data_IF_797363724214
#
_entry.id   IF_797363724214
#
_cell.length_a   1.000
_cell.length_b   1.000
_cell.length_c   1.000
_cell.angle_alpha   90.00
_cell.angle_beta   90.00
_cell.angle_gamma   90.00
#
_symmetry.space_group_name_H-M   'P 1'
#
loop_
_entity.id
_entity.type
_entity.pdbx_description
1 polymer ?
#
# COMPACT_ATOMS: atom_id res chain seq x y z
N UNK A 1 11.26 -19.79 21.57
CA UNK A 1 10.98 -18.73 20.62
C UNK A 1 9.74 -18.50 20.04
N UNK A 2 8.78 -18.84 20.61
CA UNK A 2 7.14 -17.66 20.19
C UNK A 2 6.44 -17.35 21.47
N UNK A 3 7.61 -17.41 22.54
CA UNK A 3 6.90 -16.35 23.36
C UNK A 3 7.73 -14.97 23.11
N UNK A 4 8.50 -14.55 22.87
CA UNK A 4 9.53 -13.50 22.26
C UNK A 4 8.62 -12.49 21.27
N UNK A 5 7.81 -12.98 20.62
CA UNK A 5 6.59 -12.37 19.46
C UNK A 5 5.97 -11.17 20.19
N UNK A 6 5.39 -12.26 20.83
CA UNK A 6 4.01 -11.41 21.96
C UNK A 6 4.59 -10.38 22.81
N UNK A 7 6.03 -10.72 23.62
CA UNK A 7 6.75 -9.81 24.06
C UNK A 7 6.41 -8.45 23.50
N UNK A 8 6.96 -8.42 22.42
CA UNK A 8 7.22 -6.83 21.65
C UNK A 8 5.34 -6.12 21.44
N UNK A 9 4.73 -7.07 21.85
CA UNK A 9 3.45 -5.98 21.48
C UNK A 9 2.33 -6.00 23.02
N UNK A 10 3.19 -6.66 24.36
CA UNK A 10 2.50 -7.03 25.30
C UNK A 10 2.51 -5.43 26.04
N UNK A 11 3.77 -4.87 26.20
CA UNK A 11 3.39 -3.26 26.45
C UNK A 11 3.08 -1.78 25.72
N UNK A 12 2.61 -2.57 24.98
CA UNK A 12 1.48 -1.39 23.69
C UNK A 12 0.01 -2.01 24.00
N UNK A 13 0.13 -2.97 24.38
CA UNK A 13 -1.64 -3.67 24.45
C UNK A 13 -2.57 -2.50 25.42
N UNK A 14 -2.03 -1.75 26.46
CA UNK A 14 -2.67 -0.76 27.53
C UNK A 14 -2.65 0.00 26.36
N UNK A 15 -1.76 0.55 25.97
CA UNK A 15 -1.67 1.49 24.99
C UNK A 15 -2.85 1.60 23.70
N UNK A 16 -3.00 0.83 23.38
CA UNK A 16 -3.47 0.51 22.43
C UNK A 16 -5.13 0.07 22.79
N UNK A 17 -5.24 0.09 23.61
CA UNK A 17 -6.71 -0.37 24.45
C UNK A 17 -7.09 1.58 25.00
N UNK A 18 -6.22 2.11 25.17
CA UNK A 18 -6.02 3.40 25.74
C UNK A 18 -6.31 4.46 24.59
N UNK A 19 -6.15 4.21 23.46
CA UNK A 19 -6.03 4.81 22.53
C UNK A 19 -7.43 4.69 21.80
N UNK A 20 -7.58 3.63 21.85
CA UNK A 20 -8.93 2.82 21.29
C UNK A 20 -10.35 3.74 22.23
N UNK A 21 -10.00 3.43 23.56
CA UNK A 21 -10.92 4.49 24.40
C UNK A 21 -11.08 6.03 24.27
N UNK A 22 -10.15 6.54 24.34
CA UNK A 22 -9.97 8.22 24.03
C UNK A 22 -10.24 8.40 22.68
N UNK A 23 -11.61 8.27 22.82
CA UNK A 23 -12.25 9.05 21.62
C UNK A 23 -11.81 10.34 20.85
N UNK A 24 -10.54 10.71 20.56
CA UNK A 24 -9.90 11.79 20.14
C UNK A 24 -10.97 11.66 18.52
N UNK A 25 -11.97 12.90 17.85
CA UNK A 25 -12.46 13.01 17.45
C UNK A 25 -12.06 12.40 15.82
N UNK A 26 -11.29 11.66 15.78
CA UNK A 26 -10.72 10.94 14.09
C UNK A 26 -11.53 9.85 13.94
N UNK A 27 -12.74 9.75 14.63
CA UNK A 27 -14.16 8.98 14.03
C UNK A 27 -14.73 9.74 12.86
N UNK A 28 -14.46 10.88 12.72
CA UNK A 28 -14.52 11.45 11.68
C UNK A 28 -14.21 11.33 10.03
N UNK A 29 -13.16 10.77 10.40
CA UNK A 29 -11.88 10.41 9.25
C UNK A 29 -11.80 8.79 8.90
N UNK A 30 -12.48 8.09 9.42
CA UNK A 30 -12.63 6.99 9.92
C UNK A 30 -10.80 6.08 9.48
N UNK A 31 -10.16 6.66 10.31
CA UNK A 31 -8.84 6.18 10.45
C UNK A 31 -8.09 6.62 9.54
N UNK A 32 -8.32 7.65 8.16
CA UNK A 32 -7.85 8.30 7.49
C UNK A 32 -6.71 9.07 8.08
N UNK A 33 -5.23 9.31 8.07
CA UNK A 33 -4.46 10.06 8.71
C UNK A 33 -3.91 10.77 8.16
N UNK A 34 -4.26 12.23 7.58
CA UNK A 34 -3.72 12.87 6.61
C UNK A 34 -2.31 13.49 6.73
N UNK A 35 -1.60 13.67 5.53
CA UNK A 35 -0.20 14.02 5.91
C UNK A 35 -0.18 15.69 5.31
N UNK A 36 0.44 16.42 5.76
CA UNK A 36 0.29 17.79 5.24
C UNK A 36 1.38 18.30 5.07
N UNK A 37 1.50 18.15 4.11
CA UNK A 37 2.99 19.14 3.52
C UNK A 37 2.97 18.49 2.44
N UNK A 38 4.44 19.23 1.33
CA UNK A 38 4.97 19.11 -0.13
C UNK A 38 5.99 18.88 0.24
N UNK A 39 6.97 17.96 -0.40
CA UNK A 39 7.99 17.13 -1.06
C UNK A 39 8.98 18.10 -1.43
N UNK A 40 9.85 18.92 -0.36
CA UNK A 40 10.98 19.86 -0.75
C UNK A 40 12.12 19.41 -1.38
N UNK A 41 12.50 18.49 -1.58
CA UNK A 41 13.61 17.79 -2.10
C UNK A 41 13.72 17.09 -3.05
N UNK A 42 14.30 17.14 -4.29
CA UNK A 42 14.14 15.88 -5.36
C UNK A 42 15.53 15.28 -5.05
N UNK A 43 16.15 15.50 -4.40
CA UNK A 43 16.81 13.90 -4.11
C UNK A 43 16.15 12.81 -3.95
N UNK A 44 15.99 12.33 -5.08
CA UNK A 44 16.12 10.52 -4.83
C UNK A 44 17.73 10.15 -4.09
N UNK A 45 17.54 8.99 -3.66
CA UNK A 45 18.55 8.49 -3.63
C UNK A 45 18.59 7.48 -4.75
N UNK A 46 19.17 7.62 -5.79
CA UNK A 46 19.90 6.48 -6.87
C UNK A 46 19.69 5.18 -6.00
N UNK A 47 18.53 4.63 -5.92
CA UNK A 47 18.28 2.66 -5.26
C UNK A 47 19.44 2.21 -6.60
N UNK A 48 21.09 2.56 -5.88
CA UNK A 48 22.18 1.74 -7.38
C UNK A 48 21.92 0.08 -6.39
N UNK A 49 21.42 -0.44 -7.75
CA UNK A 49 20.67 -1.37 -8.37
C UNK A 49 21.39 -2.72 -7.01
N UNK A 50 20.98 -2.56 -6.14
CA UNK A 50 21.13 -3.87 -4.99
C UNK A 50 20.60 -4.84 -5.34
N UNK A 51 21.01 -6.25 -5.75
CA UNK A 51 20.91 -7.28 -6.57
C UNK A 51 19.45 -7.40 -5.19
N UNK A 52 18.29 -7.42 -5.66
CA UNK A 52 16.82 -7.54 -4.84
C UNK A 52 16.79 -9.00 -4.20
N UNK A 53 17.40 -9.35 -3.29
CA UNK A 53 16.93 -10.58 -2.63
C UNK A 53 15.38 -10.24 -2.22
N UNK A 54 14.54 -10.83 -3.42
CA UNK A 54 13.15 -11.23 -2.77
C UNK A 54 12.38 -11.75 -2.06
N UNK A 55 12.05 -11.25 -0.67
CA UNK A 55 11.45 -11.62 0.67
C UNK A 55 10.20 -12.56 0.20
N UNK A 56 10.56 -14.02 0.03
CA UNK A 56 10.48 -15.70 0.01
C UNK A 56 9.06 -15.19 0.70
N UNK A 57 8.97 -14.94 2.16
CA UNK A 57 8.47 -15.15 2.67
C UNK A 57 6.77 -13.93 2.55
N UNK A 58 6.96 -12.81 2.50
CA UNK A 58 6.61 -11.90 1.86
C UNK A 58 5.59 -12.82 0.62
N UNK A 59 6.19 -13.19 -0.22
CA UNK A 59 5.36 -13.54 -1.84
C UNK A 59 4.52 -14.94 -1.07
N UNK A 60 5.17 -16.22 -0.17
CA UNK A 60 4.66 -16.93 0.54
C UNK A 60 3.21 -16.44 1.11
N UNK A 61 2.80 -15.64 1.97
CA UNK A 61 1.88 -14.76 2.78
C UNK A 61 0.93 -14.14 1.75
N UNK A 62 1.56 -13.37 1.16
CA UNK A 62 0.47 -12.93 0.02
C UNK A 62 0.26 -13.97 -1.03
N UNK A 63 0.25 -15.33 -1.52
CA UNK A 63 -0.21 -16.10 -1.69
C UNK A 63 -1.03 -17.25 -0.86
N UNK A 64 -0.61 -17.02 0.17
CA UNK A 64 -1.54 -17.91 1.28
C UNK A 64 -3.05 -17.22 1.49
N UNK A 65 -2.84 -15.57 1.66
CA UNK A 65 -4.03 -14.94 1.69
C UNK A 65 -4.96 -15.18 0.00
N UNK A 66 -4.29 -15.42 -0.90
CA UNK A 66 -5.10 -14.94 -2.25
C UNK A 66 -5.93 -16.51 -1.88
N UNK A 67 -5.33 -17.77 -1.60
CA UNK A 67 -6.03 -19.09 -1.24
C UNK A 67 -6.92 -19.17 -0.03
N UNK A 68 -6.60 -18.45 0.91
CA UNK A 68 -7.87 -18.02 1.60
C UNK A 68 -8.87 -17.40 1.23
N UNK A 69 -9.23 -16.37 0.32
CA UNK A 69 -9.81 -15.80 0.11
C UNK A 69 -10.81 -16.62 -0.94
N UNK A 70 -9.94 -17.16 -1.60
CA UNK A 70 -10.82 -17.76 -2.73
C UNK A 70 -11.76 -19.12 -1.89
N UNK A 71 -10.87 -19.72 -0.99
CA UNK A 71 -11.62 -20.64 -0.18
C UNK A 71 -12.75 -20.26 0.57
N UNK A 72 -12.90 -19.25 0.80
CA UNK A 72 -13.99 -18.57 1.88
C UNK A 72 -15.24 -17.82 0.52
N UNK A 73 -14.63 -17.96 -0.42
CA UNK A 73 -16.05 -16.85 -1.17
C UNK A 73 -15.81 -15.62 -1.40
N UNK A 74 -14.36 -15.04 -0.87
CA UNK A 74 -13.88 -13.52 -0.43
C UNK A 74 -13.58 -13.28 -1.84
N UNK A 75 -14.04 -11.84 -2.81
CA UNK A 75 -13.92 -10.91 -3.20
C UNK A 75 -12.13 -10.41 -3.06
N UNK A 76 -11.26 -10.74 -3.90
CA UNK A 76 -9.98 -10.06 -3.58
C UNK A 76 -9.54 -9.35 -4.45
N UNK A 77 -9.02 -7.86 -4.54
CA UNK A 77 -8.55 -7.02 -5.37
C UNK A 77 -7.04 -6.40 -5.05
N UNK A 78 -6.00 -6.26 -5.87
CA UNK A 78 -5.18 -5.80 -4.72
C UNK A 78 -4.36 -4.45 -5.86
N UNK A 79 -4.36 -3.29 -5.12
CA UNK A 79 -4.22 -1.70 -5.44
C UNK A 79 -2.74 -1.33 -5.67
N UNK A 80 -1.87 -1.28 -6.30
CA UNK A 80 -0.62 -0.73 -5.74
C UNK A 80 -1.06 0.84 -6.25
N UNK A 81 -0.91 1.44 -4.85
CA UNK A 81 -0.30 3.06 -5.20
C UNK A 81 0.71 3.29 -6.00
N UNK A 82 0.34 4.69 -6.48
CA UNK A 82 1.59 5.53 -6.88
C UNK A 82 2.64 5.70 -5.74
N UNK A 83 3.84 5.43 -7.06
CA UNK A 83 4.75 6.05 -6.01
C UNK A 83 5.83 7.39 -6.48
N UNK A 84 6.21 8.14 -6.25
CA UNK A 84 6.85 9.20 -6.89
C UNK A 84 8.56 8.95 -7.47
N UNK A 85 8.39 9.40 -8.62
CA UNK A 85 9.51 9.02 -9.30
C UNK A 85 9.60 7.70 -9.98
N UNK A 86 9.17 6.64 -9.58
CA UNK A 86 8.73 4.96 -10.03
C UNK A 86 8.74 5.16 -11.48
N UNK A 87 8.76 5.92 -12.24
CA UNK A 87 8.90 5.82 -13.79
C UNK A 87 10.29 5.21 -13.89
N UNK A 88 11.27 6.09 -13.58
CA UNK A 88 12.54 5.89 -13.49
C UNK A 88 13.55 4.72 -12.92
N UNK A 89 12.73 3.43 -11.67
CA UNK A 89 13.00 3.00 -10.90
C UNK A 89 12.28 1.94 -10.99
N UNK A 90 12.64 0.57 -11.67
CA UNK A 90 12.25 -0.73 -11.81
C UNK A 90 12.12 -1.33 -10.88
N UNK A 91 10.90 -2.10 -9.92
CA UNK A 91 10.60 -2.95 -8.72
C UNK A 91 11.08 -3.82 -9.16
N UNK A 92 11.70 -4.38 -8.82
CA UNK A 92 11.73 -6.05 -8.86
C UNK A 92 10.85 -7.20 -7.90
N UNK A 93 10.52 -5.89 -7.03
CA UNK A 93 8.82 -6.94 -6.10
C UNK A 93 7.95 -6.54 -6.70
N UNK A 94 7.63 -5.44 -6.84
CA UNK A 94 6.60 -5.26 -7.89
C UNK A 94 6.10 -6.15 -9.54
N UNK A 95 7.77 -6.21 -9.78
CA UNK A 95 6.90 -7.14 -10.71
C UNK A 95 7.02 -8.88 -10.54
N UNK A 96 7.54 -9.17 -9.01
CA UNK A 96 7.43 -10.90 -9.20
C UNK A 96 6.40 -10.85 -8.71
N UNK A 97 5.44 -10.21 -7.55
CA UNK A 97 4.33 -10.07 -6.96
C UNK A 97 3.18 -10.12 -8.48
N UNK A 98 2.97 -9.21 -9.51
CA UNK A 98 2.29 -8.94 -10.46
C UNK A 98 2.35 -10.21 -11.21
N UNK A 99 3.55 -10.87 -11.35
CA UNK A 99 3.48 -12.22 -11.97
C UNK A 99 3.13 -13.30 -11.12
N UNK A 100 2.71 -13.01 -10.02
CA UNK A 100 2.40 -14.25 -9.28
C UNK A 100 0.92 -14.29 -9.02
N UNK A 101 0.47 -12.61 -8.65
CA UNK A 101 -1.25 -12.67 -8.79
C UNK A 101 -1.58 -12.64 -10.55
N UNK A 102 -1.25 -12.52 -10.74
CA UNK A 102 -1.99 -13.08 -12.85
C UNK A 102 -1.76 -14.64 -12.64
N UNK A 103 -1.33 -15.30 -12.17
CA UNK A 103 -1.04 -16.88 -11.97
C UNK A 103 -2.82 -17.16 -11.69
N UNK A 104 -3.10 -16.38 -10.49
CA UNK A 104 -3.81 -16.63 -9.62
C UNK A 104 -5.69 -15.43 -9.94
N UNK A 105 -5.44 -15.48 -11.11
CA UNK A 105 -6.97 -14.59 -11.65
C UNK A 105 -7.29 -13.22 -10.46
N UNK A 106 -6.63 -13.15 -10.00
CA UNK A 106 -6.94 -11.69 -8.91
C UNK A 106 -6.18 -10.82 -9.85
N UNK A 107 -7.75 -9.81 -9.53
CA UNK A 107 -7.88 -8.39 -9.87
C UNK A 107 -6.77 -7.15 -9.53
N UNK A 108 -6.10 -6.81 -10.32
CA UNK A 108 -4.89 -5.74 -9.41
C UNK A 108 -5.11 -4.49 -10.56
N UNK A 109 -5.69 -3.40 -9.87
CA UNK A 109 -5.21 -1.80 -9.91
C UNK A 109 -4.26 -1.52 -9.71
N UNK A 110 -3.23 -1.37 -10.76
CA UNK A 110 -1.64 -0.96 -10.49
C UNK A 110 -1.80 0.55 -11.16
N UNK A 111 -1.53 1.75 -10.53
CA UNK A 111 -1.03 2.77 -10.67
C UNK A 111 0.47 3.18 -10.27
N UNK A 112 1.11 2.46 -9.85
CA UNK A 112 2.90 2.25 -9.27
C UNK A 112 3.67 3.16 -10.06
N UNK A 113 3.36 3.20 -11.61
CA UNK A 113 3.87 4.11 -12.97
C UNK A 113 3.13 4.73 -13.39
N UNK A 114 2.01 5.33 -12.56
CA UNK A 114 1.15 6.42 -13.08
C UNK A 114 1.90 7.88 -12.99
N UNK A 115 2.20 7.94 -14.45
CA UNK A 115 2.68 9.26 -14.86
C UNK A 115 2.27 10.55 -14.18
N UNK A 116 1.27 10.72 -14.26
CA UNK A 116 0.21 11.79 -13.45
C UNK A 116 0.63 12.33 -11.62
N UNK A 117 0.87 11.30 -11.22
CA UNK A 117 1.37 11.06 -10.14
C UNK A 117 3.32 11.46 -9.84
N UNK A 118 3.49 10.00 -10.30
CA UNK A 118 5.06 9.56 -10.39
C UNK A 118 5.90 11.39 -10.99
N UNK A 119 5.59 12.07 -11.63
CA UNK A 119 6.18 13.41 -12.25
C UNK A 119 5.81 14.71 -10.94
N UNK A 120 5.11 14.52 -10.57
CA UNK A 120 4.29 15.48 -9.51
C UNK A 120 4.39 15.62 -8.26
N UNK A 121 5.89 15.95 -7.86
CA UNK A 121 6.24 16.62 -6.02
C UNK A 121 5.03 16.81 -5.56
N UNK A 122 4.15 17.95 -5.83
CA UNK A 122 3.16 18.49 -5.21
C UNK A 122 2.27 17.84 -4.70
N UNK A 123 2.13 16.25 -4.84
CA UNK A 123 1.11 15.06 -4.32
C UNK A 123 1.68 14.53 -3.48
N UNK A 124 3.33 14.57 -2.74
CA UNK A 124 3.62 13.76 -1.90
C UNK A 124 4.31 14.99 -0.90
N UNK A 125 4.01 14.20 0.47
CA UNK A 125 5.07 14.68 1.56
C UNK A 125 6.42 14.23 1.63
N UNK A 126 6.67 12.79 0.56
CA UNK A 126 8.18 12.77 0.95
C UNK A 126 8.12 11.03 -0.32
N UNK A 127 9.30 10.71 -0.71
CA UNK A 127 9.11 9.58 -1.96
C UNK A 127 8.12 8.55 -2.12
N UNK A 128 7.57 8.64 -0.63
CA UNK A 128 6.68 7.38 -0.44
C UNK A 128 5.52 7.29 -0.38
N UNK A 129 5.07 8.86 0.31
CA UNK A 129 3.91 9.31 0.77
C UNK A 129 3.33 9.74 0.48
N UNK A 130 2.09 9.81 -0.11
CA UNK A 130 1.35 10.75 -0.89
C UNK A 130 0.89 12.46 0.44
N UNK A 131 0.85 13.15 0.00
CA UNK A 131 0.20 14.31 0.86
C UNK A 131 -1.54 14.26 1.12
N UNK A 132 -1.77 14.51 1.75
CA UNK A 132 -3.45 15.44 1.75
C UNK A 132 -3.78 15.39 0.33
N UNK A 133 -3.56 15.67 -0.68
CA UNK A 133 -3.89 16.34 -2.38
C UNK A 133 -4.06 15.13 -3.15
N UNK A 134 -2.95 14.18 -3.01
CA UNK A 134 -2.24 13.49 -3.47
C UNK A 134 -2.94 11.76 -3.38
N UNK A 135 -3.45 11.62 -2.04
CA UNK A 135 -4.08 10.50 -1.16
C UNK A 135 -5.61 11.05 -1.50
N UNK A 136 -6.48 12.08 -1.53
CA UNK A 136 -8.03 12.56 -2.20
C UNK A 136 -8.04 12.20 -3.57
N UNK A 137 -7.14 12.64 -4.27
CA UNK A 137 -7.28 12.27 -6.07
C UNK A 137 -6.81 11.07 -5.97
N UNK A 138 -6.08 10.18 -5.30
CA UNK A 138 -5.82 8.62 -5.96
C UNK A 138 -7.22 7.73 -5.65
N UNK A 139 -7.56 8.43 -3.98
CA UNK A 139 -8.84 7.39 -3.63
C UNK A 139 -10.23 7.84 -4.47
N UNK A 140 -9.70 8.66 -5.07
CA UNK A 140 -11.60 9.30 -5.70
C UNK A 140 -11.22 8.12 -7.22
N UNK A 141 -9.37 8.24 -7.84
CA UNK A 141 -9.56 7.03 -9.05
C UNK A 141 -9.86 5.78 -8.94
N UNK A 142 -8.90 5.26 -7.42
CA UNK A 142 -9.33 3.89 -7.40
C UNK A 142 -10.83 3.50 -6.98
N UNK A 143 -11.41 4.32 -6.09
CA UNK A 143 -12.60 4.32 -5.57
C UNK A 143 -13.63 4.05 -7.05
N UNK A 144 -13.46 4.73 -8.03
CA UNK A 144 -14.31 4.75 -9.73
C UNK A 144 -13.83 3.58 -10.10
N UNK A 145 -12.54 2.90 -10.10
CA UNK A 145 -12.11 1.43 -10.93
C UNK A 145 -12.33 0.16 -10.29
N UNK A 146 -12.97 0.52 -8.84
CA UNK A 146 -12.78 -0.87 -7.87
C UNK A 146 -14.93 -0.68 -8.22
N UNK A 147 -15.30 0.40 -8.49
CA UNK A 147 -16.76 0.46 -8.51
C UNK A 147 -16.90 -0.46 -10.25
N UNK A 148 -15.98 -0.22 -10.87
CA UNK A 148 -16.07 -0.78 -12.23
C UNK A 148 -16.17 -1.71 -12.53
N UNK A 149 -14.92 -2.38 -11.55
CA UNK A 149 -14.48 -4.06 -11.83
C UNK A 149 -15.61 -4.89 -11.36
N UNK A 150 -16.88 -4.05 -9.98
CA UNK A 150 -17.61 -4.92 -9.60
C UNK A 150 -18.71 -4.52 -10.59
N UNK A 151 -18.86 -4.10 -11.35
CA UNK A 151 -20.18 -3.81 -12.29
C UNK A 151 -20.20 -4.66 -13.61
N UNK A 152 -18.69 -5.05 -14.13
CA UNK A 152 -18.35 -6.17 -14.51
C UNK A 152 -18.57 -7.82 -14.55
N UNK A 153 -18.97 -7.64 -13.31
CA UNK A 153 -19.09 -9.49 -12.80
C UNK A 153 -20.91 -9.06 -12.34
#
# INVERSE_FOLDING_TARGET
KMLSNMFRYNGKLLQIITDNKSGDNDDALKGFVPLDGTMTYDKIEDATKTQVDLDTLKLYYINRLIKDCSQKGIRLTFAASPLYNSINQPDAYLAAFLAMVKKSNVPVINHYYDASFATNKNLFQDTYHMNRSGAEIYSRILAHEIKHLHLLQ
#
